data_IF_424875438002
#
_entry.id   IF_424875438002
#
_cell.length_a   1.000
_cell.length_b   1.000
_cell.length_c   1.000
_cell.angle_alpha   90.00
_cell.angle_beta   90.00
_cell.angle_gamma   90.00
#
_symmetry.space_group_name_H-M   'P 1'
#
loop_
_entity.id
_entity.type
_entity.pdbx_description
1 polymer ?
#
# COMPACT_ATOMS: atom_id res chain seq x y z
N UNK A 1 2.97 -2.65 -3.56
CA UNK A 1 3.25 -2.55 -2.23
C UNK A 1 4.75 -3.54 -2.63
N UNK A 2 4.50 -4.78 -2.41
CA UNK A 2 4.89 -5.98 -2.46
C UNK A 2 6.20 -5.80 -2.95
N UNK A 3 6.46 -5.40 -4.85
CA UNK A 3 7.41 -4.96 -5.56
C UNK A 3 8.51 -3.65 -4.68
N UNK A 4 8.15 -2.65 -4.31
CA UNK A 4 8.97 -1.92 -3.90
C UNK A 4 9.59 -2.77 -2.37
N UNK A 5 8.91 -3.15 -1.99
CA UNK A 5 9.13 -3.82 -0.29
C UNK A 5 10.70 -4.43 -0.98
N UNK A 6 10.04 -5.68 -1.85
CA UNK A 6 11.15 -6.59 -2.63
C UNK A 6 12.67 -5.55 -3.05
N UNK A 7 12.05 -4.65 -3.46
CA UNK A 7 13.12 -3.96 -4.08
C UNK A 7 14.15 -3.12 -2.73
N UNK A 8 13.77 -2.28 -2.05
CA UNK A 8 14.01 -1.75 -0.80
C UNK A 8 15.41 -2.85 -0.16
N UNK A 9 15.09 -4.16 -0.21
CA UNK A 9 15.53 -5.04 0.45
C UNK A 9 16.71 -5.52 -0.20
N UNK A 10 16.53 -5.85 -1.68
CA UNK A 10 17.65 -6.05 -2.94
C UNK A 10 18.57 -5.22 -2.65
N UNK A 11 18.21 -3.61 -2.27
CA UNK A 11 18.62 -2.35 -2.83
C UNK A 11 20.00 -2.45 -1.68
N UNK A 12 19.26 -3.18 -0.23
CA UNK A 12 20.17 -3.11 1.01
C UNK A 12 21.45 -4.30 0.47
N UNK A 13 20.36 -5.21 0.08
CA UNK A 13 21.57 -6.14 -0.30
C UNK A 13 22.87 -6.54 -1.75
N UNK A 14 22.58 -4.33 -1.89
CA UNK A 14 23.93 -4.61 -3.17
C UNK A 14 23.37 -5.09 -4.76
N UNK A 15 21.79 -5.61 -4.78
CA UNK A 15 21.50 -6.06 -5.82
C UNK A 15 20.86 -5.27 -6.77
N UNK A 16 20.52 -3.98 -6.07
CA UNK A 16 19.83 -2.87 -7.17
C UNK A 16 20.42 -1.94 -6.67
N UNK A 17 19.92 -0.37 -7.43
CA UNK A 17 19.73 0.85 -7.20
C UNK A 17 18.48 1.24 -5.96
N UNK A 18 18.57 1.48 -5.07
CA UNK A 18 17.63 2.05 -4.43
C UNK A 18 16.79 3.39 -5.29
N UNK A 19 18.13 4.13 -5.64
CA UNK A 19 17.33 5.55 -5.86
C UNK A 19 16.46 5.18 -7.24
N UNK A 20 17.03 4.19 -8.14
CA UNK A 20 16.12 3.66 -9.47
C UNK A 20 14.71 3.12 -9.03
N UNK A 21 14.79 2.39 -8.56
CA UNK A 21 14.11 2.03 -7.26
C UNK A 21 12.81 2.77 -7.07
N UNK A 22 12.88 3.55 -6.39
CA UNK A 22 12.20 4.41 -5.54
C UNK A 22 11.64 5.31 -7.03
N UNK A 23 12.26 5.77 -7.88
CA UNK A 23 11.73 6.29 -9.00
C UNK A 23 11.23 5.53 -9.87
N UNK A 24 11.18 4.51 -10.35
CA UNK A 24 10.53 3.37 -11.58
C UNK A 24 9.38 3.14 -10.65
N UNK A 25 9.11 3.22 -9.26
CA UNK A 25 7.79 2.68 -8.15
C UNK A 25 6.88 4.31 -8.50
N UNK A 26 7.45 5.26 -7.96
CA UNK A 26 6.62 6.52 -7.83
C UNK A 26 6.35 6.73 -9.15
N UNK A 27 6.83 6.48 -10.69
CA UNK A 27 6.30 6.78 -11.96
C UNK A 27 5.18 5.43 -11.85
N UNK A 28 5.68 4.67 -12.14
CA UNK A 28 4.68 3.43 -12.12
C UNK A 28 3.00 3.33 -11.82
N UNK A 29 3.32 4.04 -10.17
CA UNK A 29 2.25 4.18 -9.54
C UNK A 29 1.26 5.70 -10.03
N UNK A 30 2.51 6.65 -10.52
CA UNK A 30 1.68 7.75 -10.66
C UNK A 30 0.86 7.77 -11.76
N UNK A 31 1.53 6.92 -12.69
CA UNK A 31 0.64 6.89 -13.89
C UNK A 31 -0.39 5.47 -14.06
N UNK A 32 -0.25 4.81 -12.86
CA UNK A 32 -1.09 3.85 -13.01
C UNK A 32 -2.79 4.30 -12.31
N UNK A 33 -2.82 4.98 -11.41
CA UNK A 33 -3.38 5.84 -10.98
C UNK A 33 -4.01 7.36 -11.53
N UNK A 34 -3.07 7.71 -12.37
CA UNK A 34 -3.69 8.93 -13.25
C UNK A 34 -4.73 8.04 -14.44
N UNK A 35 -4.22 6.85 -15.24
CA UNK A 35 -5.02 6.15 -16.05
C UNK A 35 -6.18 5.98 -15.24
N UNK A 36 -6.48 5.03 -14.16
CA UNK A 36 -7.50 4.74 -13.51
C UNK A 36 -8.81 6.40 -13.75
N UNK A 37 -8.16 7.34 -12.98
CA UNK A 37 -8.87 8.39 -13.16
C UNK A 37 -9.19 8.68 -14.32
N UNK A 38 -8.40 8.96 -15.42
CA UNK A 38 -8.28 9.53 -17.25
C UNK A 38 -9.99 8.09 -17.65
N UNK A 39 -9.63 6.67 -17.50
CA UNK A 39 -10.53 5.94 -18.15
C UNK A 39 -11.84 6.24 -17.23
N UNK A 40 -12.19 6.35 -15.93
CA UNK A 40 -13.40 6.48 -15.46
C UNK A 40 -14.18 7.69 -16.02
N UNK A 41 -13.03 8.95 -16.32
CA UNK A 41 -13.95 10.14 -16.78
C UNK A 41 -14.09 9.99 -18.36
N UNK A 42 -13.70 9.55 -19.32
CA UNK A 42 -14.17 9.32 -20.25
C UNK A 42 -14.82 8.09 -21.18
N UNK A 43 -14.12 6.87 -20.42
CA UNK A 43 -15.22 6.02 -20.62
C UNK A 43 -15.64 4.95 -18.99
N UNK A 44 -16.51 5.70 -18.91
CA UNK A 44 -17.34 5.58 -17.89
C UNK A 44 -18.61 3.96 -18.36
N UNK A 45 -18.35 3.86 -19.46
CA UNK A 45 -19.38 2.50 -19.52
C UNK A 45 -18.30 0.89 -19.25
N UNK A 46 -16.91 1.49 -19.63
CA UNK A 46 -15.95 0.45 -19.17
C UNK A 46 -15.86 0.14 -17.71
N UNK A 47 -15.94 1.53 -16.59
CA UNK A 47 -15.54 1.32 -15.31
C UNK A 47 -17.02 0.75 -14.65
N UNK A 48 -18.10 1.06 -15.46
CA UNK A 48 -19.47 0.70 -14.40
C UNK A 48 -19.80 -0.67 -13.98
N UNK A 49 -19.08 -1.76 -14.60
CA UNK A 49 -19.62 -3.41 -14.49
C UNK A 49 -18.58 -3.48 -13.27
N UNK A 50 -17.03 -3.32 -13.07
CA UNK A 50 -16.45 -3.21 -12.00
C UNK A 50 -17.17 -2.29 -10.64
N UNK A 51 -17.36 -1.10 -10.71
CA UNK A 51 -18.00 -0.18 -10.17
C UNK A 51 -19.52 -0.66 -9.04
N UNK A 52 -19.86 -1.36 -9.97
CA UNK A 52 -21.58 -2.30 -9.63
C UNK A 52 -21.24 -3.59 -8.38
N UNK A 53 -20.09 -4.25 -8.93
CA UNK A 53 -19.75 -5.26 -8.12
C UNK A 53 -19.00 -4.37 -6.51
N UNK A 54 -18.59 -3.35 -6.42
CA UNK A 54 -17.71 -2.80 -5.50
C UNK A 54 -18.74 -1.46 -5.16
N UNK A 55 -20.18 -1.76 -4.87
CA UNK A 55 -20.95 -0.37 -4.78
C UNK A 55 -20.49 0.18 -3.39
N UNK A 56 -20.67 -0.62 -1.94
CA UNK A 56 -20.44 -0.36 -0.87
C UNK A 56 -18.85 0.34 -0.52
N UNK A 57 -17.81 0.03 -1.37
CA UNK A 57 -16.43 0.46 -1.38
C UNK A 57 -16.66 1.60 -2.18
N UNK A 58 -17.08 1.74 -3.10
CA UNK A 58 -17.18 3.19 -4.31
C UNK A 58 -18.20 4.13 -3.05
N UNK A 59 -19.16 4.08 -2.39
CA UNK A 59 -20.12 4.84 -1.79
C UNK A 59 -18.76 5.20 -0.63
N UNK A 60 -18.28 4.65 -0.23
CA UNK A 60 -17.38 4.88 0.73
C UNK A 60 -16.22 5.82 0.34
N UNK A 61 -16.12 5.23 -0.69
CA UNK A 61 -14.78 6.69 -1.50
C UNK A 61 -15.22 8.03 -1.57
N UNK A 62 -16.36 8.03 -2.38
CA UNK A 62 -17.26 9.22 -2.17
C UNK A 62 -16.92 9.96 -1.07
N UNK A 63 -17.74 9.32 -0.13
CA UNK A 63 -17.88 9.81 1.16
C UNK A 63 -16.24 10.74 1.91
N UNK A 64 -15.43 9.62 1.58
CA UNK A 64 -13.84 10.37 1.98
C UNK A 64 -13.72 11.89 0.85
N UNK A 65 -13.65 11.42 0.12
CA UNK A 65 -12.93 12.36 -1.44
C UNK A 65 -13.95 13.60 -0.83
N UNK A 66 -15.53 13.32 -0.56
CA UNK A 66 -16.49 14.79 0.12
C UNK A 66 -16.08 15.19 1.12
N UNK A 67 -15.76 14.02 2.69
CA UNK A 67 -15.01 15.02 3.65
C UNK A 67 -13.67 15.24 3.60
N UNK A 68 -12.61 15.30 2.71
CA UNK A 68 -11.48 15.32 3.07
C UNK A 68 -10.73 15.96 1.71
N UNK A 69 -11.72 15.51 0.72
CA UNK A 69 -11.02 16.80 -0.35
C UNK A 69 -9.75 16.35 -0.68
N UNK A 70 -8.40 16.92 -1.20
CA UNK A 70 -7.60 16.29 -1.68
C UNK A 70 -6.42 16.03 -0.69
N UNK A 71 -6.69 15.91 0.29
CA UNK A 71 -5.94 15.15 1.48
C UNK A 71 -6.52 13.58 0.82
N UNK A 72 -7.35 13.05 0.81
CA UNK A 72 -7.85 11.67 0.18
C UNK A 72 -6.87 11.58 -1.13
N UNK A 73 -6.62 12.14 -2.22
CA UNK A 73 -5.95 11.83 -3.37
C UNK A 73 -4.42 11.19 -2.55
N UNK A 74 -3.76 12.40 -1.75
CA UNK A 74 -2.31 11.51 -1.42
C UNK A 74 -2.75 10.84 -0.77
N UNK A 75 -3.60 10.41 0.76
CA UNK A 75 -3.80 9.29 2.10
C UNK A 75 -4.09 7.91 0.96
N UNK A 76 -5.00 8.11 -0.04
CA UNK A 76 -5.46 6.74 -0.89
C UNK A 76 -4.34 5.71 -0.38
N UNK A 77 -2.74 5.83 -1.21
CA UNK A 77 -2.06 5.03 -1.06
C UNK A 77 -1.73 3.91 0.23
N UNK A 78 -2.18 4.62 1.43
CA UNK A 78 -1.72 4.03 2.49
C UNK A 78 -3.20 3.08 2.95
N UNK A 79 -4.35 3.78 2.10
CA UNK A 79 -5.39 2.70 2.82
C UNK A 79 -5.72 1.76 1.82
N UNK A 80 -5.71 0.26 2.47
CA UNK A 80 -5.77 -0.44 1.62
C UNK A 80 -6.84 -1.27 0.83
N UNK A 81 -7.34 -2.00 -0.08
CA UNK A 81 -8.75 -2.11 -0.76
C UNK A 81 -9.69 -0.89 -1.47
N UNK A 82 -8.84 0.77 -0.88
CA UNK A 82 -9.55 1.70 -1.72
C UNK A 82 -8.38 2.16 -2.94
N UNK A 83 -6.99 2.10 -3.03
CA UNK A 83 -6.66 2.76 -3.72
C UNK A 83 -6.87 2.96 -5.35
N UNK A 84 -7.52 2.09 -6.16
CA UNK A 84 -8.15 1.74 -7.30
C UNK A 84 -9.33 2.56 -6.90
N UNK A 85 -9.77 2.30 -6.00
CA UNK A 85 -11.55 2.99 -6.19
C UNK A 85 -11.57 4.61 -6.18
N UNK A 86 -10.48 5.03 -5.56
CA UNK A 86 -10.39 6.28 -5.33
C UNK A 86 -10.22 7.05 -6.42
N UNK A 87 -9.24 7.02 -7.31
CA UNK A 87 -9.03 7.46 -8.92
C UNK A 87 -9.95 7.30 -9.25
N UNK A 88 -10.93 6.17 -9.19
CA UNK A 88 -12.10 6.01 -10.24
C UNK A 88 -13.12 6.48 -9.69
N UNK A 89 -13.61 6.69 -8.13
CA UNK A 89 -14.52 7.70 -7.80
C UNK A 89 -14.37 8.76 -8.19
N UNK A 90 -12.95 9.65 -7.96
CA UNK A 90 -12.58 10.84 -8.20
C UNK A 90 -13.22 11.38 -10.11
N UNK A 91 -12.71 10.46 -10.56
CA UNK A 91 -12.51 10.66 -12.42
C UNK A 91 -14.03 10.60 -12.80
N UNK A 92 -15.10 9.83 -12.23
CA UNK A 92 -16.64 10.33 -12.26
C UNK A 92 -17.26 12.12 -11.90
N UNK A 93 -16.33 12.35 -10.88
CA UNK A 93 -16.93 13.94 -10.61
C UNK A 93 -16.56 15.03 -11.68
N UNK A 94 -16.59 16.16 -11.35
CA UNK A 94 -16.39 16.90 -12.42
C UNK A 94 -14.73 17.91 -11.81
N UNK A 95 -13.77 16.59 -10.94
CA UNK A 95 -12.78 17.14 -10.32
C UNK A 95 -11.67 17.63 -11.66
N UNK A 96 -10.88 18.76 -11.31
CA UNK A 96 -10.14 19.10 -12.04
C UNK A 96 -9.03 17.09 -12.31
N UNK A 97 -8.38 17.42 -13.64
CA UNK A 97 -7.11 16.41 -13.84
C UNK A 97 -6.27 16.80 -13.23
N UNK A 98 -5.87 18.06 -13.63
CA UNK A 98 -4.58 18.57 -13.23
C UNK A 98 -4.41 18.81 -12.15
N UNK A 99 -5.23 19.44 -10.72
CA UNK A 99 -4.97 18.86 -9.48
C UNK A 99 -4.82 17.72 -9.04
N UNK A 100 -6.09 16.77 -9.93
CA UNK A 100 -5.86 15.54 -9.36
C UNK A 100 -4.28 14.70 -9.91
N UNK A 101 -3.53 14.66 -11.11
CA UNK A 101 -2.18 14.45 -11.27
C UNK A 101 -1.16 15.30 -10.47
N UNK A 102 -1.12 16.42 -10.15
CA UNK A 102 -0.34 16.95 -9.31
C UNK A 102 0.20 16.54 -7.74
N UNK A 103 -1.58 16.14 -7.12
CA UNK A 103 -1.28 15.98 -6.09
C UNK A 103 -1.25 14.27 -5.81
N UNK A 104 -1.47 13.54 -7.18
CA UNK A 104 -0.98 12.35 -6.80
C UNK A 104 0.63 11.69 -7.37
N UNK A 105 0.99 12.44 -8.39
CA UNK A 105 2.48 12.58 -8.15
C UNK A 105 3.07 13.22 -6.86
N UNK A 106 2.83 14.04 -6.32
CA UNK A 106 3.12 14.14 -4.90
C UNK A 106 3.30 13.35 -3.84
N UNK A 107 2.43 12.34 -3.81
CA UNK A 107 1.82 11.38 -3.46
C UNK A 107 2.31 9.98 -3.39
N UNK A 108 2.84 9.85 -4.76
CA UNK A 108 3.58 8.75 -5.54
C UNK A 108 5.18 8.94 -5.04
N UNK A 109 5.55 9.89 -5.38
CA UNK A 109 6.90 9.61 -4.94
C UNK A 109 7.21 10.02 -3.20
N UNK A 110 6.31 10.93 -2.42
CA UNK A 110 6.14 10.36 -1.18
C UNK A 110 6.08 9.02 -0.77
N UNK A 111 4.97 8.23 -0.96
CA UNK A 111 5.25 7.16 -0.63
C UNK A 111 6.37 6.02 -1.27
N UNK A 112 6.94 6.37 -2.13
CA UNK A 112 7.70 5.50 -2.94
C UNK A 112 9.11 5.94 -2.30
N UNK A 113 9.49 6.70 -1.60
CA UNK A 113 10.50 7.18 -0.73
C UNK A 113 10.11 6.41 0.54
N UNK A 114 8.75 6.57 0.99
CA UNK A 114 8.77 6.13 2.35
C UNK A 114 8.84 4.54 2.58
N UNK A 115 8.49 3.82 1.49
CA UNK A 115 8.68 2.45 1.47
C UNK A 115 9.85 2.02 0.87
N UNK A 116 10.04 2.65 0.42
CA UNK A 116 11.39 2.19 -0.61
C UNK A 116 13.00 2.58 0.74
N UNK A 117 12.65 3.69 0.86
CA UNK A 117 14.16 3.73 2.07
C UNK A 117 13.16 2.72 3.54
N UNK A 118 12.13 2.84 3.81
CA UNK A 118 11.60 2.20 4.93
C UNK A 118 12.12 0.22 5.07
N UNK A 119 11.79 -0.06 3.62
CA UNK A 119 12.28 -1.60 3.67
C UNK A 119 14.11 -1.71 3.24
N UNK A 120 14.75 -0.37 3.01
CA UNK A 120 15.91 -1.07 2.79
C UNK A 120 16.58 -0.93 4.34
N UNK A 121 16.39 0.40 4.90
CA UNK A 121 16.58 0.21 6.70
C UNK A 121 15.68 -0.90 7.53
N UNK A 122 15.02 -1.79 7.01
CA UNK A 122 14.34 -2.35 7.52
C UNK A 122 15.38 -3.88 7.17
N UNK A 123 16.23 -4.28 6.07
CA UNK A 123 16.75 -5.21 5.23
C UNK A 123 17.62 -4.86 6.38
N UNK A 124 18.36 -3.81 6.65
CA UNK A 124 19.50 -3.32 7.60
C UNK A 124 19.56 -3.83 9.21
N UNK A 125 18.11 -3.82 9.55
CA UNK A 125 18.07 -3.88 10.84
C UNK A 125 18.09 -5.66 11.22
N UNK A 126 17.04 -6.48 9.84
CA UNK A 126 17.23 -7.79 9.91
C UNK A 126 18.21 -8.32 9.59
N UNK A 127 19.45 -8.02 8.92
CA UNK A 127 20.57 -8.66 9.06
C UNK A 127 21.31 -8.10 10.34
N UNK A 128 21.53 -7.42 10.68
CA UNK A 128 21.90 -6.92 12.60
C UNK A 128 21.10 -7.90 13.43
N UNK A 129 19.87 -8.10 13.49
CA UNK A 129 19.46 -9.03 14.50
C UNK A 129 19.79 -10.25 14.00
N UNK A 130 19.66 -10.72 12.59
CA UNK A 130 20.42 -12.13 12.41
C UNK A 130 21.77 -12.55 13.29
N UNK A 131 22.61 -11.69 12.40
CA UNK A 131 23.90 -12.08 12.78
C UNK A 131 24.09 -12.13 14.20
N UNK A 132 23.39 -11.13 15.55
CA UNK A 132 23.44 -11.55 16.50
C UNK A 132 22.52 -12.57 16.97
N UNK A 133 21.75 -12.88 15.94
CA UNK A 133 20.90 -14.51 16.15
C UNK A 133 21.74 -15.75 15.93
N UNK A 134 22.41 -15.19 14.95
CA UNK A 134 24.03 -16.65 14.62
C UNK A 134 24.90 -16.71 15.86
N UNK A 135 25.43 -15.24 16.09
CA UNK A 135 26.49 -15.68 17.30
C UNK A 135 25.60 -16.04 18.99
N UNK A 136 24.31 -16.05 18.56
CA UNK A 136 23.25 -16.36 19.79
C UNK A 136 22.67 -17.95 19.06
N UNK A 137 23.17 -18.51 19.07
CA UNK A 137 22.47 -19.60 18.02
C UNK A 137 21.46 -20.17 18.88
N UNK A 138 20.91 -20.20 20.18
CA UNK A 138 19.49 -20.41 20.77
C UNK A 138 18.60 -19.54 21.02
N UNK A 139 19.04 -18.52 20.03
CA UNK A 139 18.01 -17.00 20.42
C UNK A 139 17.04 -17.58 19.09
N UNK A 140 17.48 -18.12 18.27
CA UNK A 140 16.51 -18.34 16.56
C UNK A 140 15.63 -19.38 17.21
N UNK A 141 15.42 -20.69 18.00
CA UNK A 141 14.48 -21.38 18.28
C UNK A 141 13.69 -20.62 19.22
N UNK A 142 14.20 -19.52 20.20
CA UNK A 142 13.50 -19.42 20.89
C UNK A 142 12.46 -17.92 20.60
N UNK A 143 13.05 -17.44 19.52
CA UNK A 143 12.41 -16.16 18.65
C UNK A 143 11.20 -16.89 17.80
N UNK A 144 11.38 -18.32 17.15
CA UNK A 144 10.64 -18.85 16.28
C UNK A 144 9.75 -19.00 17.21
N UNK A 145 9.99 -19.92 17.73
CA UNK A 145 8.30 -20.42 18.77
C UNK A 145 8.11 -19.43 19.47
N UNK A 146 8.49 -18.47 19.87
CA UNK A 146 7.56 -17.04 20.49
C UNK A 146 6.34 -16.25 19.55
N UNK A 147 6.90 -16.20 17.95
CA UNK A 147 6.19 -15.89 16.98
C UNK A 147 4.87 -16.60 17.12
N UNK A 148 5.22 -18.05 16.98
CA UNK A 148 4.58 -19.09 16.24
C UNK A 148 3.28 -18.93 17.45
N UNK A 149 3.81 -18.84 19.10
CA UNK A 149 2.80 -18.56 20.22
C UNK A 149 2.16 -17.45 19.79
N UNK A 150 2.75 -15.97 19.49
CA UNK A 150 1.70 -15.55 19.47
C UNK A 150 0.80 -15.33 18.25
N UNK A 151 1.23 -15.96 17.22
CA UNK A 151 0.07 -16.39 15.81
C UNK A 151 -0.73 -16.71 16.61
N UNK A 152 -0.46 -18.00 17.08
CA UNK A 152 -1.34 -18.94 17.31
C UNK A 152 -2.37 -18.55 18.64
N UNK A 153 -2.09 -17.44 19.53
CA UNK A 153 -3.02 -16.78 20.43
C UNK A 153 -3.90 -15.52 19.83
N UNK A 154 -3.04 -15.13 18.81
CA UNK A 154 -3.79 -14.42 18.05
C UNK A 154 -5.30 -14.92 16.88
N UNK A 155 -4.84 -16.32 16.52
CA UNK A 155 -5.40 -16.89 15.67
C UNK A 155 -6.60 -17.44 16.53
N UNK A 156 -6.23 -17.95 17.60
CA UNK A 156 -7.72 -18.50 18.56
C UNK A 156 -8.00 -17.50 19.07
N UNK A 157 -8.26 -15.91 19.74
CA UNK A 157 -8.56 -14.80 19.74
C UNK A 157 -9.41 -14.13 18.61
N UNK A 158 -8.69 -14.25 17.45
CA UNK A 158 -9.48 -14.21 16.44
C UNK A 158 -10.81 -15.20 16.18
N UNK A 159 -10.89 -16.36 16.21
CA UNK A 159 -11.99 -17.52 16.08
C UNK A 159 -13.01 -17.27 17.13
N UNK A 160 -12.47 -16.82 18.09
CA UNK A 160 -13.31 -16.75 19.84
C UNK A 160 -14.47 -15.82 19.54
N UNK A 161 -14.03 -14.45 18.91
CA UNK A 161 -14.46 -13.47 18.79
C UNK A 161 -15.90 -13.40 17.41
N UNK A 162 -15.40 -14.42 16.60
CA UNK A 162 -16.26 -14.92 15.45
C UNK A 162 -17.58 -16.07 16.17
N UNK A 163 -17.24 -16.82 16.96
CA UNK A 163 -18.55 -17.67 17.44
C UNK A 163 -19.10 -17.00 18.34
N UNK A 164 -19.21 -15.52 18.93
CA UNK A 164 -20.28 -14.79 19.78
C UNK A 164 -20.56 -14.31 19.13
N UNK A 165 -20.85 -14.34 18.12
CA UNK A 165 -21.89 -13.17 17.41
C UNK A 165 -22.63 -14.10 15.67
N UNK A 166 -22.98 -15.49 16.14
CA UNK A 166 -24.25 -16.00 16.37
C UNK A 166 -24.93 -16.77 17.53
#
# INVERSE_FOLDING_TARGET
MVAIIAAGVLAHLGKMDITVSIVLAAVANAIGDTLLFYVSRYNRAAVMPYLAKHKRKLAFSQILFKQHGNKIIFFKKFIYGLKTLIPLAIGLTKYSFAKFSVINVVGAVAWAILLGLGSFWAGEAFERAWDFMGENGWLMPVTMFSLLTLIWVYLQEATKKKGRSE
#
